data_IF_413731402148
#
_entry.id   IF_413731402148
#
_cell.length_a   1.000
_cell.length_b   1.000
_cell.length_c   1.000
_cell.angle_alpha   90.00
_cell.angle_beta   90.00
_cell.angle_gamma   90.00
#
_symmetry.space_group_name_H-M   'P 1'
#
loop_
_entity.id
_entity.type
_entity.pdbx_description
1 polymer ?
#
# COMPACT_ATOMS: atom_id res chain seq x y z
N UNK A 1 57.63 -20.28 39.70
CA UNK A 1 56.17 -19.33 40.91
C UNK A 1 55.09 -19.08 39.57
N UNK A 2 55.13 -20.04 38.19
CA UNK A 2 53.37 -19.93 37.37
C UNK A 2 53.78 -20.81 36.51
N UNK A 3 53.34 -22.46 36.98
CA UNK A 3 53.24 -23.10 35.66
C UNK A 3 52.39 -24.12 36.27
N UNK A 4 51.55 -24.37 36.99
CA UNK A 4 50.65 -25.60 37.27
C UNK A 4 49.20 -24.50 37.66
N UNK A 5 48.32 -24.26 37.01
CA UNK A 5 46.63 -23.56 37.00
C UNK A 5 46.25 -25.56 36.94
N UNK A 6 45.70 -26.49 37.73
CA UNK A 6 45.52 -27.05 37.82
C UNK A 6 44.63 -27.61 37.00
N UNK A 7 44.69 -28.89 36.38
CA UNK A 7 44.04 -29.31 34.93
C UNK A 7 42.30 -29.32 35.17
N UNK A 8 41.89 -29.13 36.31
CA UNK A 8 40.46 -28.98 36.32
C UNK A 8 40.04 -27.23 36.34
N UNK A 9 40.60 -26.72 36.43
CA UNK A 9 40.48 -25.16 36.10
C UNK A 9 40.44 -24.92 34.76
N UNK A 10 41.63 -25.37 34.25
CA UNK A 10 42.01 -25.67 32.52
C UNK A 10 40.19 -26.09 31.60
N UNK A 11 39.81 -27.14 32.03
CA UNK A 11 38.53 -27.87 31.27
C UNK A 11 37.59 -27.01 31.77
N UNK A 12 37.28 -25.72 33.34
CA UNK A 12 36.46 -25.18 33.37
C UNK A 12 36.14 -23.82 32.50
N UNK A 13 37.62 -23.51 32.40
CA UNK A 13 37.46 -22.37 31.38
C UNK A 13 37.37 -22.62 29.68
N UNK A 14 37.68 -23.80 29.75
CA UNK A 14 37.01 -24.41 27.89
C UNK A 14 35.86 -24.30 28.22
N UNK A 15 35.06 -25.38 28.98
CA UNK A 15 33.55 -24.92 29.10
C UNK A 15 33.14 -23.81 29.14
N UNK A 16 33.64 -22.75 29.84
CA UNK A 16 33.13 -21.61 29.76
C UNK A 16 32.99 -20.72 28.42
N UNK A 17 34.53 -21.19 27.62
CA UNK A 17 34.45 -20.80 26.53
C UNK A 17 33.40 -21.33 25.12
N UNK A 18 33.27 -22.68 25.49
CA UNK A 18 32.36 -23.52 24.78
C UNK A 18 30.98 -23.04 24.78
N UNK A 19 30.30 -22.97 26.35
CA UNK A 19 29.03 -22.39 26.88
C UNK A 19 28.81 -20.84 25.86
N UNK A 20 29.85 -20.13 25.98
CA UNK A 20 30.14 -18.55 25.51
C UNK A 20 29.58 -18.82 24.18
N UNK A 21 30.13 -19.73 23.04
CA UNK A 21 30.00 -19.81 21.61
C UNK A 21 28.93 -20.76 21.42
N UNK A 22 28.45 -21.58 21.94
CA UNK A 22 27.05 -21.81 21.84
C UNK A 22 25.66 -20.93 22.27
N UNK A 23 26.18 -20.47 23.01
CA UNK A 23 24.64 -19.41 23.32
C UNK A 23 24.46 -18.43 22.12
N UNK A 24 25.18 -17.74 21.12
CA UNK A 24 24.63 -17.24 20.63
C UNK A 24 23.46 -17.62 19.12
N UNK A 25 23.41 -18.72 19.36
CA UNK A 25 22.70 -19.43 18.40
C UNK A 25 21.40 -19.47 18.88
N UNK A 26 20.53 -19.44 19.73
CA UNK A 26 19.35 -19.76 19.78
C UNK A 26 18.82 -17.72 19.49
N UNK A 27 19.28 -18.12 18.15
CA UNK A 27 17.79 -17.57 16.84
C UNK A 27 16.44 -17.45 17.60
N UNK A 28 15.86 -16.97 18.18
CA UNK A 28 14.56 -16.73 18.65
C UNK A 28 14.26 -17.13 16.95
N UNK A 29 13.53 -18.22 16.79
CA UNK A 29 12.46 -18.08 15.98
C UNK A 29 11.55 -17.48 16.40
N UNK A 30 11.51 -16.19 16.17
CA UNK A 30 10.42 -15.35 16.11
C UNK A 30 9.20 -15.68 15.38
N UNK A 31 8.32 -16.54 16.03
CA UNK A 31 6.78 -17.37 15.11
C UNK A 31 6.59 -15.82 14.45
N UNK A 32 6.66 -15.80 13.05
CA UNK A 32 6.54 -14.97 12.10
C UNK A 32 4.44 -14.73 12.55
N UNK A 33 3.95 -14.13 13.04
CA UNK A 33 2.79 -13.63 13.10
C UNK A 33 2.18 -13.85 11.60
N UNK A 34 1.40 -14.38 11.21
CA UNK A 34 1.55 -13.62 9.93
C UNK A 34 0.59 -12.22 9.76
N UNK A 35 0.74 -11.39 8.85
CA UNK A 35 0.15 -10.11 8.88
C UNK A 35 -1.45 -10.02 8.15
N UNK A 36 -2.16 -8.78 8.58
CA UNK A 36 -3.54 -8.90 8.49
C UNK A 36 -3.91 -7.31 8.27
N UNK A 37 -3.98 -6.49 7.16
CA UNK A 37 -4.65 -5.40 7.01
C UNK A 37 -5.96 -5.50 6.74
N UNK A 38 -6.80 -4.69 7.45
CA UNK A 38 -7.84 -4.13 7.06
C UNK A 38 -8.47 -3.16 6.54
N UNK A 39 -9.09 -2.85 5.29
CA UNK A 39 -9.89 -1.90 5.18
C UNK A 39 -10.55 -1.62 5.49
N UNK A 40 -11.59 -0.39 5.63
CA UNK A 40 -12.83 -0.55 5.43
C UNK A 40 -13.27 0.89 4.93
N UNK A 41 -14.17 0.32 3.66
CA UNK A 41 -14.42 1.08 2.42
C UNK A 41 -15.63 2.08 2.75
N UNK A 42 -15.89 2.89 1.85
CA UNK A 42 -17.42 3.97 1.97
C UNK A 42 -17.63 4.65 2.91
N UNK A 43 -16.61 4.57 3.82
CA UNK A 43 -16.51 5.80 4.96
C UNK A 43 -16.52 7.32 4.27
N UNK A 44 -17.53 7.83 4.78
CA UNK A 44 -18.15 9.27 4.87
C UNK A 44 -19.58 9.42 4.96
N UNK A 45 -20.40 8.90 4.82
CA UNK A 45 -21.78 9.17 4.65
C UNK A 45 -22.71 9.07 6.02
N UNK A 46 -22.50 7.86 6.65
CA UNK A 46 -22.98 7.20 7.88
C UNK A 46 -21.78 7.96 9.00
N UNK A 47 -22.28 9.07 9.32
CA UNK A 47 -21.66 9.57 10.92
C UNK A 47 -21.60 8.33 11.73
N UNK A 48 -22.11 7.49 12.31
CA UNK A 48 -22.81 6.73 13.56
C UNK A 48 -21.47 5.43 13.15
N UNK A 49 -21.65 4.72 12.00
CA UNK A 49 -21.11 3.72 11.62
C UNK A 49 -19.79 4.15 11.40
N UNK A 50 -19.40 5.11 10.74
CA UNK A 50 -18.06 5.69 10.27
C UNK A 50 -17.19 6.00 12.02
N UNK A 51 -17.92 6.49 12.80
CA UNK A 51 -17.26 6.86 14.41
C UNK A 51 -17.27 5.55 14.97
N UNK A 52 -17.89 4.55 14.71
CA UNK A 52 -17.79 3.39 15.49
C UNK A 52 -16.85 2.93 14.99
N UNK A 53 -16.74 3.29 13.20
CA UNK A 53 -15.25 2.22 12.63
C UNK A 53 -13.99 2.62 13.24
N UNK A 54 -14.28 4.05 12.93
CA UNK A 54 -12.73 5.14 13.35
C UNK A 54 -12.34 4.74 14.80
N UNK A 55 -13.31 4.60 15.79
CA UNK A 55 -13.07 4.23 17.36
C UNK A 55 -12.56 3.08 17.69
N UNK A 56 -12.48 1.92 16.79
CA UNK A 56 -11.98 0.34 16.87
C UNK A 56 -10.79 0.76 17.62
N UNK A 57 -10.04 -0.10 18.59
CA UNK A 57 -8.89 -0.67 19.38
C UNK A 57 -7.80 -1.05 18.58
N UNK A 58 -7.90 -1.11 16.81
CA UNK A 58 -7.24 -1.64 16.57
C UNK A 58 -6.46 -0.78 15.10
N UNK A 59 -5.60 -1.34 14.55
CA UNK A 59 -4.84 -0.91 13.79
C UNK A 59 -5.39 -0.73 11.88
N UNK A 60 -7.12 0.06 11.38
CA UNK A 60 -7.54 -0.22 10.78
C UNK A 60 -7.06 1.18 9.43
N UNK A 61 -7.39 0.38 8.15
CA UNK A 61 -7.31 1.73 7.32
C UNK A 61 -8.63 1.80 6.87
N UNK A 62 -8.92 3.73 7.13
CA UNK A 62 -10.21 3.54 6.80
C UNK A 62 -9.88 4.40 5.25
N UNK A 63 -11.19 4.00 4.54
CA UNK A 63 -10.74 4.60 3.09
C UNK A 63 -12.24 5.34 2.92
N UNK A 64 -11.68 6.59 2.34
CA UNK A 64 -12.65 7.83 2.55
C UNK A 64 -13.01 8.33 1.69
N UNK A 65 -14.87 8.61 0.95
CA UNK A 65 -14.98 8.95 -0.20
C UNK A 65 -14.67 10.74 -0.18
N UNK A 66 -14.75 11.24 -1.14
CA UNK A 66 -14.20 12.56 -1.04
C UNK A 66 -15.73 13.40 -1.37
N UNK A 67 -15.82 14.26 -0.22
CA UNK A 67 -17.13 15.06 -0.97
C UNK A 67 -18.61 14.87 -0.19
N UNK A 68 -18.46 13.83 0.67
CA UNK A 68 -19.33 13.62 1.12
C UNK A 68 -19.64 14.12 2.81
N UNK A 69 -21.05 13.90 3.23
CA UNK A 69 -21.30 15.40 4.60
C UNK A 69 -20.33 14.79 5.97
N UNK A 70 -19.91 13.70 5.90
CA UNK A 70 -18.44 13.49 6.88
C UNK A 70 -17.37 13.21 7.21
N UNK A 71 -16.55 12.84 5.01
CA UNK A 71 -15.88 12.50 5.11
C UNK A 71 -14.36 13.53 5.62
N UNK A 72 -14.77 14.55 5.84
CA UNK A 72 -13.32 15.32 6.45
C UNK A 72 -13.18 14.82 7.73
N UNK A 73 -14.43 15.53 8.24
CA UNK A 73 -14.69 14.73 9.51
C UNK A 73 -14.27 13.43 10.15
N UNK A 74 -14.56 12.39 9.76
CA UNK A 74 -14.29 11.05 9.86
C UNK A 74 -12.65 10.68 9.50
N UNK A 75 -12.11 11.54 8.64
CA UNK A 75 -10.69 11.18 8.34
C UNK A 75 -9.82 11.67 9.26
N UNK A 76 -10.31 12.82 10.14
CA UNK A 76 -9.64 14.08 11.35
C UNK A 76 -9.53 12.94 12.05
N UNK A 77 -10.76 12.63 12.75
CA UNK A 77 -11.06 11.55 13.71
C UNK A 77 -10.59 10.46 13.68
N UNK A 78 -10.42 9.32 12.68
CA UNK A 78 -9.68 8.31 12.36
C UNK A 78 -8.37 8.28 12.75
N UNK A 79 -7.55 9.84 12.11
CA UNK A 79 -5.95 9.92 12.31
C UNK A 79 -5.77 10.12 13.73
N UNK A 80 -6.79 11.05 14.31
CA UNK A 80 -6.46 11.16 16.08
C UNK A 80 -6.77 9.73 16.68
N UNK A 81 -7.66 8.53 16.19
CA UNK A 81 -7.69 7.40 16.71
C UNK A 81 -6.11 6.33 16.34
N UNK A 82 -5.32 7.17 15.62
CA UNK A 82 -4.30 6.18 15.21
C UNK A 82 -4.67 5.54 13.57
N UNK A 83 -5.19 6.00 13.29
CA UNK A 83 -6.05 4.65 11.87
C UNK A 83 -5.13 5.18 10.36
N UNK A 84 -5.00 4.75 9.38
CA UNK A 84 -4.88 4.78 8.31
C UNK A 84 -5.55 5.30 7.57
N UNK A 85 -5.05 7.14 6.86
CA UNK A 85 -6.63 7.15 6.08
C UNK A 85 -6.11 6.81 4.37
N UNK A 86 -6.89 6.58 3.28
CA UNK A 86 -6.64 6.52 2.48
C UNK A 86 -7.83 6.87 1.16
N UNK A 87 -7.77 7.43 0.49
CA UNK A 87 -9.00 7.81 -0.33
C UNK A 87 -9.32 6.98 -1.08
N UNK A 88 -10.49 6.71 -0.89
CA UNK A 88 -11.60 5.90 -1.71
C UNK A 88 -12.11 6.59 -2.72
N UNK A 89 -11.39 5.99 -3.89
CA UNK A 89 -11.75 6.84 -5.14
C UNK A 89 -13.04 6.83 -6.61
N UNK A 90 -14.09 7.31 -6.59
CA UNK A 90 -15.07 6.90 -7.50
C UNK A 90 -14.77 6.84 -8.40
N UNK A 91 -15.00 5.20 -9.10
CA UNK A 91 -14.57 5.11 -10.69
C UNK A 91 -16.05 4.93 -11.09
N UNK A 92 -15.73 4.79 -12.93
CA UNK A 92 -16.79 4.23 -13.23
C UNK A 92 -17.19 2.82 -13.48
N UNK A 93 -18.17 2.38 -13.72
CA UNK A 93 -18.86 0.88 -13.34
C UNK A 93 -19.50 0.55 -14.72
N UNK A 94 -19.42 -0.56 -14.84
CA UNK A 94 -19.53 -1.78 -16.13
C UNK A 94 -21.40 -0.98 -16.20
N UNK A 95 -22.46 -1.10 -15.05
CA UNK A 95 -23.90 -0.94 -14.82
C UNK A 95 -24.10 0.60 -14.98
N UNK A 96 -23.33 1.31 -14.91
CA UNK A 96 -23.79 3.27 -15.00
C UNK A 96 -24.71 3.72 -13.34
N UNK A 97 -23.87 2.99 -12.81
CA UNK A 97 -24.37 3.16 -11.64
C UNK A 97 -23.77 4.72 -10.92
N UNK A 98 -24.65 5.09 -10.28
CA UNK A 98 -24.11 7.09 -9.86
C UNK A 98 -22.86 6.61 -9.04
N UNK A 99 -22.01 7.31 -9.36
CA UNK A 99 -20.32 7.49 -9.64
C UNK A 99 -20.47 8.57 -7.96
N UNK A 100 -21.52 9.58 -7.81
CA UNK A 100 -21.18 10.67 -6.66
C UNK A 100 -19.80 11.37 -7.11
N UNK A 101 -19.47 12.32 -6.46
CA UNK A 101 -18.44 13.60 -6.68
C UNK A 101 -17.57 12.99 -6.53
N UNK A 102 -16.71 13.91 -7.05
CA UNK A 102 -15.07 13.34 -7.54
C UNK A 102 -14.53 11.96 -8.01
N UNK A 103 -15.63 11.52 -9.25
CA UNK A 103 -15.32 10.29 -9.73
C UNK A 103 -14.55 10.57 -10.96
N UNK A 104 -14.01 9.30 -11.36
CA UNK A 104 -13.17 9.00 -12.41
C UNK A 104 -13.85 8.25 -13.44
N UNK A 105 -13.70 8.84 -14.70
CA UNK A 105 -14.18 8.03 -15.78
C UNK A 105 -13.46 8.15 -16.81
N UNK A 106 -13.76 7.13 -18.08
CA UNK A 106 -12.79 7.21 -18.98
C UNK A 106 -12.74 8.29 -20.18
N UNK A 107 -13.48 9.29 -20.22
CA UNK A 107 -14.06 9.92 -21.12
C UNK A 107 -12.81 11.19 -20.20
N UNK A 108 -12.44 11.61 -19.42
CA UNK A 108 -11.10 12.38 -18.89
C UNK A 108 -10.38 12.32 -19.56
N UNK A 109 -9.72 13.63 -19.87
CA UNK A 109 -8.29 13.84 -20.00
C UNK A 109 -7.65 14.16 -18.93
N UNK A 110 -6.46 13.70 -18.96
CA UNK A 110 -5.12 13.46 -18.28
C UNK A 110 -5.13 14.85 -17.74
N UNK A 111 -5.12 15.87 -18.17
CA UNK A 111 -5.22 16.96 -17.07
C UNK A 111 -6.95 16.78 -16.03
N UNK A 112 -7.78 16.38 -16.35
CA UNK A 112 -9.12 16.92 -15.60
C UNK A 112 -8.78 15.73 -14.60
N UNK A 113 -8.17 14.78 -14.92
CA UNK A 113 -7.78 13.52 -13.85
C UNK A 113 -7.35 14.14 -12.65
N UNK A 114 -5.99 14.81 -13.26
CA UNK A 114 -5.12 15.10 -11.93
C UNK A 114 -5.86 16.72 -11.32
N UNK A 115 -6.63 17.41 -11.97
CA UNK A 115 -7.65 18.60 -10.97
C UNK A 115 -8.48 17.52 -10.32
N UNK A 116 -9.11 16.36 -10.40
CA UNK A 116 -10.00 16.07 -9.78
C UNK A 116 -9.53 15.31 -8.57
N UNK A 117 -8.67 14.95 -8.79
CA UNK A 117 -7.44 13.95 -7.65
C UNK A 117 -6.93 15.16 -6.78
N UNK A 118 -6.18 16.53 -7.21
CA UNK A 118 -5.76 17.34 -6.47
C UNK A 118 -7.29 17.82 -5.56
N UNK A 119 -8.64 18.01 -6.41
CA UNK A 119 -9.56 18.24 -5.58
C UNK A 119 -9.99 17.18 -4.23
N UNK A 120 -9.93 16.35 -4.65
CA UNK A 120 -9.81 14.90 -3.60
C UNK A 120 -9.49 14.60 -2.46
N UNK A 121 -8.10 14.83 -2.81
CA UNK A 121 -7.03 14.98 -1.77
C UNK A 121 -6.84 16.10 -1.18
N UNK A 122 -7.73 17.50 -1.51
CA UNK A 122 -7.79 18.10 -0.42
C UNK A 122 -8.70 18.39 0.14
N UNK A 123 -9.68 17.90 0.14
CA UNK A 123 -10.97 17.31 0.63
C UNK A 123 -10.73 16.25 1.57
N UNK A 124 -9.69 15.19 1.72
CA UNK A 124 -9.86 14.45 2.78
C UNK A 124 -8.52 14.43 3.22
N UNK A 125 -7.81 14.88 4.21
CA UNK A 125 -7.15 14.91 5.20
C UNK A 125 -5.91 13.81 5.64
N UNK A 126 -4.96 14.00 5.78
CA UNK A 126 -3.86 12.88 6.28
C UNK A 126 -3.51 11.37 5.29
N UNK A 127 -4.22 11.54 4.29
CA UNK A 127 -4.63 10.21 2.95
C UNK A 127 -3.03 10.08 3.13
N UNK A 128 -3.11 8.66 2.62
CA UNK A 128 -1.53 8.10 2.68
C UNK A 128 -1.21 6.89 1.55
N UNK A 129 -2.65 6.89 1.30
CA UNK A 129 -2.32 5.96 -0.51
C UNK A 129 -3.95 5.89 -0.93
N UNK A 130 -4.42 5.34 -1.92
CA UNK A 130 -5.50 5.21 -2.89
C UNK A 130 -6.32 3.98 -2.86
N UNK A 131 -7.22 3.47 -2.97
CA UNK A 131 -8.17 2.73 -4.03
C UNK A 131 -9.59 2.87 -4.76
N UNK A 132 -9.91 1.86 -5.56
CA UNK A 132 -10.92 2.28 -6.34
C UNK A 132 -12.45 2.21 -5.16
N UNK A 133 -13.02 3.37 -5.51
CA UNK A 133 -14.44 2.89 -5.43
C UNK A 133 -15.67 2.33 -6.49
N UNK A 134 -15.92 1.23 -6.31
CA UNK A 134 -16.45 0.54 -8.22
C UNK A 134 -15.05 0.42 -9.02
N UNK A 135 -15.19 1.17 -9.78
CA UNK A 135 -14.47 1.04 -11.06
C UNK A 135 -14.06 -0.18 -12.01
N UNK A 136 -15.57 -0.83 -11.82
CA UNK A 136 -15.20 -2.21 -13.17
C UNK A 136 -15.29 -1.83 -14.29
N UNK A 137 -15.37 -0.34 -15.09
CA UNK A 137 -15.12 -0.22 -16.37
C UNK A 137 -13.71 0.59 -16.41
N UNK A 138 -13.57 1.55 -15.40
CA UNK A 138 -12.22 2.47 -15.53
C UNK A 138 -10.99 1.95 -15.46
N UNK A 139 -11.19 1.27 -14.87
CA UNK A 139 -9.71 -0.18 -14.22
C UNK A 139 -9.67 -0.48 -14.69
N UNK A 140 -9.91 -1.06 -16.54
CA UNK A 140 -9.56 -1.94 -17.52
C UNK A 140 -9.18 -0.98 -18.20
N UNK A 141 -9.20 0.31 -18.00
CA UNK A 141 -8.27 1.25 -18.87
C UNK A 141 -7.23 1.47 -18.79
N UNK A 142 -6.22 0.62 -19.66
CA UNK A 142 -4.61 0.17 -18.82
C UNK A 142 -4.28 2.35 -18.97
N UNK A 143 -4.24 3.42 -19.91
CA UNK A 143 -4.18 4.38 -20.13
C UNK A 143 -4.72 5.23 -19.03
N UNK A 144 -5.58 5.36 -19.00
CA UNK A 144 -6.31 6.41 -17.62
C UNK A 144 -5.77 5.89 -16.44
N UNK A 145 -5.81 4.47 -16.06
CA UNK A 145 -4.91 3.81 -14.54
C UNK A 145 -3.23 4.29 -14.77
N UNK A 146 -2.64 4.37 -15.77
CA UNK A 146 -1.49 4.35 -15.70
C UNK A 146 -0.95 6.64 -15.44
N UNK A 147 -2.07 7.32 -16.30
CA UNK A 147 -2.21 8.29 -15.61
C UNK A 147 -2.26 8.48 -13.91
N UNK A 148 -3.18 7.73 -13.31
CA UNK A 148 -3.10 7.97 -11.83
C UNK A 148 -2.17 7.49 -11.04
N UNK A 149 -1.52 6.18 -11.61
CA UNK A 149 -0.23 5.78 -10.92
C UNK A 149 0.96 7.03 -10.98
N UNK A 150 0.86 7.63 -12.22
CA UNK A 150 2.18 8.12 -12.22
C UNK A 150 1.77 9.38 -11.59
N UNK A 151 0.19 10.14 -11.56
CA UNK A 151 -0.02 11.07 -10.48
C UNK A 151 0.02 10.88 -8.73
N UNK A 152 -0.13 9.49 -8.43
CA UNK A 152 -0.11 8.50 -7.22
C UNK A 152 1.21 8.81 -7.03
N UNK A 153 2.45 8.43 -7.60
CA UNK A 153 3.82 8.06 -7.84
C UNK A 153 4.36 9.52 -7.17
N UNK A 154 4.09 10.90 -7.74
CA UNK A 154 4.34 12.34 -7.26
C UNK A 154 3.77 12.31 -6.11
N UNK A 155 2.67 11.97 -5.93
CA UNK A 155 2.11 12.33 -4.38
C UNK A 155 3.15 11.98 -3.28
N UNK A 156 4.07 10.29 -3.70
CA UNK A 156 4.34 9.71 -2.59
C UNK A 156 3.18 8.91 -1.97
N UNK A 157 2.39 8.77 -2.20
CA UNK A 157 1.15 7.92 -2.41
C UNK A 157 1.24 6.08 -2.78
N UNK A 158 0.58 5.46 -2.07
CA UNK A 158 0.20 3.85 -2.14
C UNK A 158 -0.89 3.78 -3.11
N UNK A 159 -0.94 2.44 -3.77
CA UNK A 159 -2.16 1.94 -4.36
C UNK A 159 -2.76 0.44 -3.99
N UNK A 160 -4.08 0.44 -3.36
CA UNK A 160 -5.18 -0.88 -3.49
C UNK A 160 -6.01 -1.08 -4.44
N UNK A 161 -5.62 -2.29 -5.47
CA UNK A 161 -7.00 -2.46 -6.30
C UNK A 161 -7.38 -3.20 -5.49
N UNK A 162 -9.19 -2.79 -5.46
CA UNK A 162 -10.20 -3.56 -4.64
C UNK A 162 -10.74 -4.66 -5.63
N UNK A 163 -10.41 -5.12 -6.62
CA UNK A 163 -10.35 -5.88 -7.32
C UNK A 163 -12.21 -6.17 -7.90
N UNK A 164 -12.97 -4.60 -8.16
CA UNK A 164 -14.45 -4.85 -8.60
C UNK A 164 -14.35 -5.84 -10.14
N UNK A 165 -13.74 -5.73 -10.90
CA UNK A 165 -13.55 -6.72 -11.99
C UNK A 165 -12.31 -7.64 -12.36
N UNK A 166 -12.44 -9.08 -12.53
CA UNK A 166 -11.32 -10.01 -13.02
C UNK A 166 -10.17 -8.89 -13.93
N UNK A 167 -10.83 -8.58 -14.89
CA UNK A 167 -9.85 -7.60 -15.79
C UNK A 167 -9.52 -6.19 -15.55
N UNK A 168 -9.66 -5.94 -14.68
CA UNK A 168 -8.74 -4.83 -14.10
C UNK A 168 -7.05 -5.01 -14.31
N UNK A 169 -6.72 -3.58 -15.04
CA UNK A 169 -5.30 -3.13 -15.74
C UNK A 169 -4.50 -2.79 -14.01
N UNK A 170 -5.42 -2.05 -12.85
CA UNK A 170 -4.99 -1.31 -12.20
C UNK A 170 -3.70 -1.80 -11.27
N UNK A 171 -3.55 -2.80 -10.37
CA UNK A 171 -2.46 -3.29 -9.91
C UNK A 171 -1.54 -4.02 -11.18
N UNK A 172 -1.46 -3.99 -12.65
CA UNK A 172 -0.47 -3.94 -13.64
C UNK A 172 0.22 -2.93 -13.46
N UNK A 173 -0.84 -1.83 -13.83
CA UNK A 173 -0.44 0.05 -14.28
C UNK A 173 0.61 0.14 -12.55
N UNK A 174 0.20 0.03 -12.02
CA UNK A 174 0.92 -0.01 -10.74
C UNK A 174 2.47 -0.57 -10.40
N UNK A 175 2.55 -1.57 -10.98
CA UNK A 175 3.64 -1.95 -11.26
C UNK A 175 4.49 -1.45 -12.10
N UNK A 176 4.22 -1.38 -13.12
CA UNK A 176 4.48 -0.81 -14.52
C UNK A 176 5.19 0.69 -13.95
N UNK A 177 4.47 1.50 -13.09
CA UNK A 177 4.88 2.70 -12.31
C UNK A 177 5.86 2.60 -11.27
N UNK A 178 6.04 1.33 -10.98
CA UNK A 178 6.73 1.05 -9.56
C UNK A 178 6.40 1.76 -8.88
N UNK A 179 4.79 1.87 -8.85
CA UNK A 179 4.00 2.16 -7.60
C UNK A 179 4.12 1.19 -6.30
N UNK A 180 4.53 1.15 -5.31
CA UNK A 180 4.19 0.50 -3.74
C UNK A 180 2.31 0.35 -3.81
N UNK A 181 1.87 -1.36 -4.30
CA UNK A 181 0.96 -1.47 -4.40
C UNK A 181 0.76 -2.66 -4.40
N UNK A 182 -0.76 -3.25 -3.81
CA UNK A 182 -1.08 -4.34 -3.63
C UNK A 182 -2.51 -4.67 -4.00
N UNK A 183 -3.63 -6.16 -4.32
CA UNK A 183 -4.99 -6.03 -4.66
C UNK A 183 -5.35 -6.71 -3.04
N UNK A 184 -6.41 -6.70 -2.99
CA UNK A 184 -7.15 -7.30 -1.96
C UNK A 184 -7.20 -8.66 -2.45
N UNK A 185 -7.01 -9.24 -0.86
CA UNK A 185 -6.78 -10.70 -1.64
C UNK A 185 -8.25 -11.67 -0.43
N UNK A 186 -9.06 -10.51 0.07
CA UNK A 186 -10.54 -11.24 0.24
C UNK A 186 -11.90 -10.18 0.68
N UNK A 187 -12.70 -10.43 0.59
CA UNK A 187 -13.61 -9.21 1.00
C UNK A 187 -14.55 -9.91 1.83
N UNK A 188 -14.68 -9.23 2.79
CA UNK A 188 -15.24 -9.78 3.98
C UNK A 188 -17.09 -9.76 3.61
N UNK A 189 -17.67 -8.61 3.51
CA UNK A 189 -18.80 -8.44 3.48
C UNK A 189 -19.56 -7.79 2.08
N UNK A 190 -19.29 -9.07 0.92
CA UNK A 190 -19.83 -8.77 0.01
C UNK A 190 -21.51 -9.61 0.59
N UNK A 191 -21.80 -10.54 0.90
CA UNK A 191 -23.14 -10.71 1.82
C UNK A 191 -23.08 -10.05 3.53
N UNK A 192 -24.01 -9.44 3.58
CA UNK A 192 -24.04 -8.59 4.51
C UNK A 192 -24.90 -9.63 5.60
N UNK A 193 -23.79 -10.68 5.91
CA UNK A 193 -24.43 -11.89 7.43
C UNK A 193 -23.22 -12.07 8.08
N UNK A 194 -23.26 -12.21 9.05
CA UNK A 194 -22.40 -12.12 10.23
C UNK A 194 -21.55 -13.61 10.31
N UNK A 195 -22.41 -14.57 10.10
CA UNK A 195 -21.54 -15.75 10.19
C UNK A 195 -20.72 -15.91 8.57
N UNK A 196 -21.09 -15.30 7.49
CA UNK A 196 -20.22 -15.11 6.33
C UNK A 196 -19.31 -14.16 6.47
N UNK A 197 -19.28 -13.12 6.93
CA UNK A 197 -18.40 -12.00 7.05
C UNK A 197 -17.06 -13.31 8.54
N UNK A 198 -17.75 -13.19 9.09
CA UNK A 198 -16.67 -14.50 10.17
C UNK A 198 -15.84 -15.34 9.19
N UNK A 199 -16.50 -15.95 8.29
CA UNK A 199 -15.90 -17.39 7.32
C UNK A 199 -15.18 -16.26 7.03
N UNK A 200 -15.05 -15.53 6.34
CA UNK A 200 -14.38 -14.73 5.11
C UNK A 200 -13.01 -13.90 6.25
N UNK A 201 -13.34 -13.80 7.40
CA UNK A 201 -12.05 -13.38 8.37
C UNK A 201 -11.23 -14.15 8.40
N UNK A 202 -11.86 -15.27 8.61
CA UNK A 202 -10.73 -16.39 9.16
C UNK A 202 -9.87 -16.70 7.82
N UNK A 203 -11.02 -16.93 6.46
CA UNK A 203 -9.75 -17.21 5.39
C UNK A 203 -9.15 -16.07 5.31
N UNK A 204 -8.99 -14.93 5.18
CA UNK A 204 -8.27 -13.58 5.66
C UNK A 204 -7.00 -13.72 6.63
N UNK A 205 -7.36 -14.92 7.94
CA UNK A 205 -6.34 -14.66 8.97
C UNK A 205 -5.22 -16.43 8.19
N UNK A 206 -5.91 -17.15 7.86
CA UNK A 206 -5.25 -17.85 7.10
C UNK A 206 -4.35 -18.05 6.34
N UNK A 207 -4.98 -16.83 5.34
CA UNK A 207 -4.42 -16.39 3.99
C UNK A 207 -3.00 -16.20 4.42
N UNK A 208 -3.14 -14.88 5.48
CA UNK A 208 -1.98 -13.94 6.40
C UNK A 208 -0.58 -14.80 7.20
N UNK A 209 -0.99 -15.94 7.53
CA UNK A 209 -0.30 -17.12 7.83
C UNK A 209 0.59 -18.24 6.92
N UNK A 210 0.40 -17.84 5.82
CA UNK A 210 0.67 -18.28 4.42
C UNK A 210 1.65 -17.51 3.54
N UNK A 211 1.15 -16.17 3.36
CA UNK A 211 1.84 -15.44 2.29
C UNK A 211 2.30 -14.01 3.30
N UNK A 212 3.39 -13.41 2.41
CA UNK A 212 3.81 -12.09 3.18
C UNK A 212 2.72 -11.13 3.30
N UNK A 213 1.73 -11.35 4.11
CA UNK A 213 0.73 -10.82 4.49
C UNK A 213 -0.53 -11.00 3.72
N UNK A 214 -1.48 -10.24 4.06
CA UNK A 214 -2.96 -10.26 3.69
C UNK A 214 -3.70 -8.77 3.99
N UNK A 215 -4.40 -8.06 2.37
CA UNK A 215 -5.21 -7.07 2.48
C UNK A 215 -7.07 -7.92 2.53
N UNK A 216 -7.46 -7.71 3.87
CA UNK A 216 -9.23 -7.69 3.71
C UNK A 216 -10.15 -6.41 3.49
N UNK A 217 -10.69 -6.38 2.67
CA UNK A 217 -11.34 -5.01 2.47
C UNK A 217 -13.16 -5.31 3.37
N UNK A 218 -13.91 -4.48 4.05
CA UNK A 218 -14.98 -4.66 4.40
C UNK A 218 -15.69 -3.40 4.40
N UNK A 219 -16.77 -3.09 4.34
CA UNK A 219 -17.59 -1.86 4.94
C UNK A 219 -18.02 -1.26 6.13
N UNK A 220 -18.46 -0.15 6.55
CA UNK A 220 -19.02 -0.12 7.74
C UNK A 220 -20.17 -0.51 8.00
N UNK A 221 -20.46 -1.65 8.00
CA UNK A 221 -21.70 -2.51 8.21
C UNK A 221 -22.12 -2.65 9.80
N UNK A 222 -23.12 -3.04 10.26
CA UNK A 222 -23.10 -3.11 12.07
C UNK A 222 -22.28 -4.85 11.77
N UNK A 223 -22.89 -5.43 11.04
CA UNK A 223 -22.48 -7.03 10.77
C UNK A 223 -20.58 -7.12 10.89
N UNK A 224 -20.60 -6.09 9.90
CA UNK A 224 -18.55 -6.12 9.94
C UNK A 224 -18.11 -5.86 11.02
N UNK A 225 -18.60 -4.89 11.66
CA UNK A 225 -18.34 -4.34 12.97
C UNK A 225 -18.37 -4.92 13.93
N UNK A 226 -19.06 -6.05 14.24
CA UNK A 226 -19.42 -6.66 15.15
C UNK A 226 -18.63 -8.17 15.12
N UNK A 227 -18.23 -8.79 13.78
CA UNK A 227 -17.24 -9.35 13.48
C UNK A 227 -15.77 -8.97 14.00
N UNK A 228 -15.69 -7.51 13.54
CA UNK A 228 -14.21 -7.00 14.06
C UNK A 228 -13.82 -6.73 15.28
N UNK A 229 -15.40 -6.23 16.03
CA UNK A 229 -15.42 -6.53 17.52
C UNK A 229 -15.14 -7.94 18.28
N UNK A 230 -15.43 -8.98 17.76
CA UNK A 230 -14.69 -10.35 18.07
C UNK A 230 -13.43 -10.74 18.01
N UNK A 231 -13.02 -10.25 16.91
CA UNK A 231 -11.84 -10.48 16.47
C UNK A 231 -10.54 -9.13 17.55
N UNK A 232 -10.57 -8.16 17.57
CA UNK A 232 -9.82 -7.56 19.12
C UNK A 232 -9.81 -8.54 20.61
N UNK A 233 -11.01 -9.27 20.93
CA UNK A 233 -10.18 -9.97 21.61
C UNK A 233 -9.73 -11.57 21.51
N UNK A 234 -9.28 -11.54 20.21
CA UNK A 234 -8.89 -13.13 19.64
C UNK A 234 -7.93 -13.05 18.96
N UNK A 235 -7.54 -12.05 18.86
CA UNK A 235 -6.05 -11.44 17.56
C UNK A 235 -4.40 -11.90 17.91
N UNK A 236 -4.31 -12.51 18.92
CA UNK A 236 -3.01 -13.27 19.53
C UNK A 236 -2.32 -13.72 18.51
N UNK A 237 -3.24 -14.98 17.45
CA UNK A 237 -2.46 -15.53 16.22
C UNK A 237 -1.96 -14.30 14.87
N UNK A 238 -2.41 -13.25 14.61
CA UNK A 238 -2.20 -12.24 13.82
C UNK A 238 -2.09 -11.29 14.20
N UNK A 239 -0.95 -10.67 13.37
CA UNK A 239 -0.07 -9.38 13.71
C UNK A 239 -1.70 -8.78 12.87
N UNK A 240 -2.06 -7.16 13.12
CA UNK A 240 -3.10 -6.23 13.00
C UNK A 240 -2.01 -5.16 12.30
N UNK A 241 -1.69 -4.91 10.86
CA UNK A 241 -1.32 -3.57 10.64
C UNK A 241 -1.70 -3.07 9.48
N UNK A 242 -1.31 -1.53 9.97
CA UNK A 242 -1.73 -0.42 8.41
C UNK A 242 -1.66 -1.45 7.21
N UNK A 243 -2.46 -0.38 6.14
CA UNK A 243 -2.47 -0.84 4.55
C UNK A 243 -0.38 -0.81 4.49
N UNK A 244 0.43 0.74 4.75
CA UNK A 244 1.38 1.42 3.89
C UNK A 244 2.37 0.56 5.13
N UNK A 245 2.50 -0.63 5.91
CA UNK A 245 3.15 -1.39 7.05
C UNK A 245 3.73 -2.40 5.97
N UNK A 246 2.28 -2.86 5.62
CA UNK A 246 2.17 -4.25 4.70
C UNK A 246 2.96 -3.84 3.17
N UNK A 247 2.98 -2.84 3.00
CA UNK A 247 3.34 -1.96 1.79
C UNK A 247 4.93 -1.53 2.13
N UNK A 248 5.85 -1.46 3.45
CA UNK A 248 6.64 -1.11 3.53
C UNK A 248 7.89 -1.54 3.81
N UNK A 249 7.72 -3.04 4.14
CA UNK A 249 8.83 -4.30 4.24
C UNK A 249 8.88 -4.79 3.00
N UNK A 250 7.91 -4.87 2.06
CA UNK A 250 8.31 -5.43 0.43
C UNK A 250 9.59 -4.29 0.38
N UNK A 251 9.75 -2.96 0.68
CA UNK A 251 10.94 -2.51 -0.07
C UNK A 251 12.23 -2.91 0.30
N UNK A 252 12.57 -3.64 1.79
CA UNK A 252 13.82 -3.97 1.95
C UNK A 252 14.42 -5.27 1.74
N UNK A 253 13.37 -6.31 1.31
CA UNK A 253 13.44 -7.45 0.46
C UNK A 253 14.21 -7.12 -0.96
N UNK A 254 14.16 -6.15 -1.55
CA UNK A 254 14.31 -5.74 -2.85
C UNK A 254 15.63 -4.99 -2.60
N UNK A 255 15.98 -4.38 -1.88
CA UNK A 255 17.30 -3.75 -1.38
C UNK A 255 18.37 -4.06 -1.10
N UNK A 256 18.19 -5.19 -1.04
CA UNK A 256 19.37 -6.23 -0.74
C UNK A 256 20.01 -6.97 -1.78
N UNK A 257 20.95 -6.46 -2.99
CA UNK A 257 21.85 -6.97 -4.10
C UNK A 257 21.92 -8.51 -3.38
N UNK A 258 21.98 -9.61 -4.35
CA UNK A 258 22.30 -10.91 -3.49
C UNK A 258 23.60 -10.76 -3.62
N UNK A 259 24.36 -11.09 -1.97
CA UNK A 259 25.62 -11.16 -1.78
C UNK A 259 26.76 -12.10 -3.18
N UNK A 260 27.16 -11.43 -3.77
CA UNK A 260 28.12 -12.43 -4.74
C UNK A 260 29.60 -12.16 -4.05
N UNK A 261 29.77 -13.59 -3.30
CA UNK A 261 31.04 -13.90 -2.59
C UNK A 261 31.92 -14.12 -4.28
N UNK A 262 32.64 -13.30 -5.03
CA UNK A 262 33.84 -13.73 -5.75
C UNK A 262 34.33 -11.89 -5.69
N UNK A 263 35.76 -11.85 -5.11
CA UNK A 263 36.75 -11.13 -5.08
C UNK A 263 36.73 -11.51 -6.57
N UNK A 264 37.27 -11.01 -7.40
CA UNK A 264 37.79 -10.42 -8.82
C UNK A 264 38.75 -9.36 -8.27
N UNK A 265 39.43 -9.07 -8.46
CA UNK A 265 40.45 -7.73 -8.43
C UNK A 265 40.36 -6.95 -9.82
N UNK A 266 39.76 -5.66 -9.64
CA UNK A 266 40.35 -5.27 -10.85
C UNK A 266 41.28 -4.56 -10.54
N UNK A 267 42.18 -4.50 -11.72
CA UNK A 267 43.34 -3.45 -12.42
C UNK A 267 42.89 -2.10 -12.41
N UNK A 268 43.61 -0.99 -12.39
CA UNK A 268 43.08 0.00 -12.55
C UNK A 268 42.73 0.83 -13.45
N UNK A 269 41.93 1.78 -14.08
CA UNK A 269 41.61 2.04 -15.26
C UNK A 269 42.64 2.54 -15.67
N UNK A 270 42.08 2.45 -17.25
CA UNK A 270 43.42 2.78 -18.19
C UNK A 270 42.81 4.37 -18.64
N UNK A 271 43.73 5.65 -18.36
CA UNK A 271 43.38 6.83 -19.12
C UNK A 271 43.55 7.11 -20.79
N UNK A 272 41.87 7.42 -20.86
CA UNK A 272 41.63 7.82 -22.25
C UNK A 272 42.59 9.59 -22.25
N UNK A 273 42.60 9.63 -23.62
CA UNK A 273 42.91 11.45 -23.85
C UNK A 273 41.64 12.45 -23.91
N UNK A 274 42.17 13.41 -23.36
CA UNK A 274 41.56 14.68 -23.87
C UNK A 274 40.54 14.84 -24.85
N UNK A 275 39.12 15.06 -24.94
CA UNK A 275 38.91 15.74 -26.45
C UNK A 275 38.30 16.88 -26.42
N UNK A 276 38.96 17.68 -27.25
CA UNK A 276 38.75 19.18 -27.28
C UNK A 276 37.24 19.77 -27.77
N UNK A 277 36.65 21.20 -27.13
CA UNK A 277 35.91 22.11 -27.63
C UNK A 277 35.80 22.16 -29.24
N UNK A 278 34.89 21.24 -29.85
CA UNK A 278 33.99 21.68 -31.28
C UNK A 278 32.87 21.43 -31.53
N UNK A 279 31.66 21.61 -30.78
CA UNK A 279 30.46 21.42 -30.92
C UNK A 279 29.54 22.64 -30.72
N UNK A 280 30.05 23.77 -31.01
CA UNK A 280 29.05 24.77 -31.10
C UNK A 280 29.12 25.55 -32.52
N UNK A 281 28.05 24.93 -32.81
CA UNK A 281 27.20 25.41 -34.18
C UNK A 281 26.77 24.84 -35.19
N UNK A 282 25.06 24.57 -34.59
CA UNK A 282 23.86 23.71 -35.32
C UNK A 282 23.35 24.58 -35.13
N UNK A 283 22.24 25.04 -36.35
CA UNK A 283 21.18 26.07 -36.41
C UNK A 283 19.85 25.33 -35.99
N UNK A 284 19.22 26.45 -35.43
CA UNK A 284 17.59 26.47 -35.17
C UNK A 284 16.74 26.14 -35.85
N UNK A 285 15.49 25.41 -35.79
CA UNK A 285 14.66 25.69 -37.14
C UNK A 285 13.63 26.46 -36.44
N UNK A 286 12.83 27.47 -37.18
CA UNK A 286 11.94 28.27 -36.93
C UNK A 286 10.90 27.85 -36.93
N UNK A 287 9.61 27.72 -35.55
CA UNK A 287 8.31 28.07 -35.60
C UNK A 287 7.46 28.52 -36.78
N UNK A 288 6.72 28.76 -37.68
CA UNK A 288 5.02 28.58 -38.03
C UNK A 288 4.37 28.92 -36.73
N UNK A 289 4.21 30.16 -36.71
CA UNK A 289 2.60 30.15 -36.22
C UNK A 289 1.49 30.08 -36.84
N UNK A 290 0.13 29.10 -36.94
CA UNK A 290 -0.92 29.18 -36.99
C UNK A 290 -2.05 29.36 -36.15
N UNK A 291 -2.43 30.73 -36.25
CA UNK A 291 -3.46 30.62 -35.59
C UNK A 291 -5.05 30.08 -35.60
N UNK A 292 -5.77 29.84 -34.36
CA UNK A 292 -6.82 28.83 -34.76
C UNK A 292 -8.13 30.03 -34.08
N UNK A 293 -8.98 29.84 -34.46
CA UNK A 293 -9.69 31.01 -34.06
C UNK A 293 -11.49 30.09 -33.14
N UNK A 294 -11.55 30.83 -31.78
CA UNK A 294 -12.68 30.41 -31.40
C UNK A 294 -13.95 30.60 -31.88
N UNK A 295 -14.83 29.95 -31.84
CA UNK A 295 -16.10 29.95 -32.10
C UNK A 295 -17.08 29.33 -31.16
N UNK A 296 -18.06 30.06 -30.83
CA UNK A 296 -19.40 30.17 -29.50
C UNK A 296 -20.11 29.90 -30.78
N UNK A 297 -20.49 28.37 -30.35
CA UNK A 297 -22.35 28.16 -29.81
C UNK A 297 -22.45 27.29 -28.71
#
# INVERSE_FOLDING_TARGET
MKLLLNLTERYIFLWIIFIFFILPFYSHAQSHQGKLAIIIDDIGYNLQHGRKIAELPIPITLAVLPFTPHGKFLAELGHQQGKEIMLHTPMSNEHQLPLGPGALTNEVSQSLLVNILDQNLTNIPHVKGVNNHMGSQLTQNAEVMGWLMSYLKSRQLYFVDSRTTHKTQALNQAKAHHLPSRKRDVFLDDIRNITHIRKQLRIAIELAKTQDGTIAIGHPYPETLAVLTDLIENHDSIELVRVSQLLSEMKQEISQPPYCPLDIQFDPPISFPFVTEDYLNLPIPSHKKSDFVIKTI
#
